data_IF_447634158819
#
_entry.id   IF_447634158819
#
_cell.length_a   1.000
_cell.length_b   1.000
_cell.length_c   1.000
_cell.angle_alpha   90.00
_cell.angle_beta   90.00
_cell.angle_gamma   90.00
#
_symmetry.space_group_name_H-M   'P 1'
#
loop_
_entity.id
_entity.type
_entity.pdbx_description
1 polymer ?
#
# COMPACT_ATOMS: atom_id res chain seq x y z
N UNK A 1 -32.33 19.42 -33.94
CA UNK A 1 -31.14 19.05 -33.61
C UNK A 1 -30.83 17.44 -34.20
N UNK A 2 -29.59 17.39 -34.35
CA UNK A 2 -28.87 15.61 -34.96
C UNK A 2 -29.16 15.33 -33.64
N UNK A 3 -29.43 13.50 -34.01
CA UNK A 3 -29.62 12.61 -32.88
C UNK A 3 -28.70 12.77 -31.94
N UNK A 4 -27.30 12.84 -32.75
CA UNK A 4 -25.94 12.76 -32.09
C UNK A 4 -25.73 14.29 -31.12
N UNK A 5 -26.15 14.91 -31.04
CA UNK A 5 -26.01 16.15 -30.22
C UNK A 5 -26.85 16.03 -29.35
N UNK A 6 -28.18 15.21 -29.06
CA UNK A 6 -29.22 14.81 -28.17
C UNK A 6 -28.56 14.02 -27.30
N UNK A 7 -27.59 13.16 -27.93
CA UNK A 7 -26.65 12.05 -26.83
C UNK A 7 -25.99 12.53 -26.40
N UNK A 8 -25.37 13.44 -26.61
CA UNK A 8 -23.58 14.31 -26.14
C UNK A 8 -24.96 14.98 -24.64
N UNK A 9 -25.77 15.80 -24.85
CA UNK A 9 -26.43 16.12 -24.07
C UNK A 9 -26.90 15.83 -22.84
N UNK A 10 -27.01 14.57 -22.98
CA UNK A 10 -27.72 13.33 -22.32
C UNK A 10 -26.51 12.67 -21.21
N UNK A 11 -25.71 12.53 -21.75
CA UNK A 11 -24.57 12.17 -21.21
C UNK A 11 -23.71 13.24 -20.59
N UNK A 12 -23.64 14.74 -20.84
CA UNK A 12 -23.64 16.16 -19.98
C UNK A 12 -24.12 15.46 -19.00
N UNK A 13 -25.66 15.75 -19.26
CA UNK A 13 -26.75 15.67 -17.71
C UNK A 13 -26.04 14.94 -16.98
N UNK A 14 -26.15 13.51 -17.39
CA UNK A 14 -25.82 12.56 -16.39
C UNK A 14 -24.59 12.63 -15.33
N UNK A 15 -23.70 13.25 -16.10
CA UNK A 15 -22.43 13.62 -15.76
C UNK A 15 -22.52 14.80 -15.14
N UNK A 16 -23.06 15.48 -14.96
CA UNK A 16 -23.37 16.37 -14.05
C UNK A 16 -24.02 16.22 -12.62
N UNK A 17 -25.54 15.40 -13.23
CA UNK A 17 -26.22 14.69 -11.97
C UNK A 17 -25.49 13.70 -10.92
N UNK A 18 -24.28 13.15 -11.34
CA UNK A 18 -23.60 12.56 -11.18
C UNK A 18 -22.01 13.21 -10.68
N UNK A 19 -21.78 14.30 -10.94
CA UNK A 19 -20.88 15.21 -10.42
C UNK A 19 -21.67 15.47 -8.78
N UNK A 20 -23.02 16.41 -9.06
CA UNK A 20 -23.61 16.81 -7.37
C UNK A 20 -23.79 15.83 -6.73
N UNK A 21 -24.45 14.22 -6.98
CA UNK A 21 -24.60 13.49 -6.30
C UNK A 21 -23.12 13.05 -5.52
N UNK A 22 -22.23 13.14 -5.92
CA UNK A 22 -20.43 12.76 -5.02
C UNK A 22 -19.76 14.20 -4.56
N UNK A 23 -20.48 15.22 -4.78
CA UNK A 23 -20.12 16.33 -4.46
C UNK A 23 -20.94 17.01 -3.18
N UNK A 24 -23.03 16.06 -3.11
CA UNK A 24 -23.36 16.43 -1.99
C UNK A 24 -23.36 15.25 -0.71
N UNK A 25 -22.36 14.13 -1.34
CA UNK A 25 -21.63 13.00 0.22
C UNK A 25 -20.71 13.72 0.76
N UNK A 26 -19.71 14.07 -0.02
CA UNK A 26 -18.54 15.10 0.58
C UNK A 26 -19.28 16.22 1.62
N UNK A 27 -20.48 16.70 1.67
CA UNK A 27 -20.81 17.53 2.62
C UNK A 27 -20.69 17.08 4.18
N UNK A 28 -20.35 15.71 4.81
CA UNK A 28 -20.01 15.04 5.74
C UNK A 28 -18.66 15.41 6.06
N UNK A 29 -17.87 15.78 5.56
CA UNK A 29 -16.51 15.77 5.67
C UNK A 29 -16.07 17.35 6.18
N UNK A 30 -17.16 18.30 5.81
CA UNK A 30 -17.04 19.88 5.85
C UNK A 30 -17.54 19.89 7.31
N UNK A 31 -18.05 19.16 8.14
CA UNK A 31 -18.83 19.37 9.48
C UNK A 31 -17.96 18.95 10.94
N UNK A 32 -16.89 18.44 10.64
CA UNK A 32 -16.13 18.03 11.76
C UNK A 32 -14.67 18.71 11.92
N UNK A 33 -14.67 20.11 12.18
CA UNK A 33 -13.10 20.85 11.99
C UNK A 33 -11.88 20.00 12.46
N UNK A 34 -11.80 19.19 13.33
CA UNK A 34 -11.21 18.34 13.78
C UNK A 34 -10.50 17.00 12.95
N UNK A 35 -11.13 16.97 11.78
CA UNK A 35 -10.50 16.80 10.37
C UNK A 35 -9.22 17.21 9.64
N UNK A 36 -9.13 18.72 10.02
CA UNK A 36 -8.10 19.62 9.42
C UNK A 36 -7.22 19.50 10.39
N UNK A 37 -6.89 19.00 11.46
CA UNK A 37 -5.59 19.48 12.34
C UNK A 37 -4.77 17.86 11.70
N UNK A 38 -3.36 18.65 11.74
CA UNK A 38 -2.21 17.78 11.50
C UNK A 38 -1.58 17.47 12.78
N UNK A 39 -1.42 16.60 13.73
CA UNK A 39 -1.16 16.10 14.44
C UNK A 39 0.24 16.20 13.97
N UNK A 40 1.28 16.79 14.79
CA UNK A 40 2.81 16.90 14.31
C UNK A 40 3.33 15.97 15.63
N UNK A 41 3.41 14.77 15.37
CA UNK A 41 4.26 14.01 16.60
C UNK A 41 5.55 13.17 16.04
N UNK A 42 6.78 13.57 16.07
CA UNK A 42 7.99 13.84 15.57
C UNK A 42 8.38 12.06 15.70
N UNK A 43 8.77 11.61 15.06
CA UNK A 43 9.38 9.76 15.43
C UNK A 43 10.83 10.23 15.00
N UNK A 44 11.57 10.65 16.91
CA UNK A 44 13.08 10.98 16.69
C UNK A 44 13.60 9.71 16.63
N UNK A 45 13.37 8.64 17.01
CA UNK A 45 14.07 7.22 16.76
C UNK A 45 13.57 6.24 15.95
N UNK A 46 13.49 6.18 14.37
CA UNK A 46 12.99 5.12 13.63
C UNK A 46 13.12 3.64 14.53
N UNK A 47 12.74 2.93 13.97
CA UNK A 47 12.56 1.23 14.92
C UNK A 47 11.24 0.33 13.74
N UNK A 48 12.15 0.20 12.88
CA UNK A 48 11.20 -0.21 11.82
C UNK A 48 11.47 -2.38 11.58
N UNK A 49 10.28 -2.78 11.22
CA UNK A 49 9.92 -3.58 11.73
C UNK A 49 9.30 -3.93 10.06
N UNK A 50 10.04 -4.48 9.19
CA UNK A 50 9.62 -4.89 7.45
C UNK A 50 8.71 -6.29 7.85
N UNK A 51 7.40 -6.33 6.64
CA UNK A 51 6.59 -7.25 6.57
C UNK A 51 6.70 -7.96 5.18
N UNK A 52 7.60 -8.77 4.73
CA UNK A 52 7.57 -9.33 3.52
C UNK A 52 6.26 -10.75 3.23
N UNK A 53 5.25 -10.28 2.88
CA UNK A 53 4.74 -11.44 2.26
C UNK A 53 5.10 -12.15 1.05
N UNK A 54 5.53 -13.76 0.99
CA UNK A 54 6.01 -14.32 0.29
C UNK A 54 5.44 -15.09 -0.51
N UNK A 55 5.56 -16.06 -1.66
CA UNK A 55 5.06 -17.16 -2.30
C UNK A 55 5.57 -17.82 -3.54
N UNK A 56 6.64 -18.79 -3.66
CA UNK A 56 7.27 -19.14 -4.20
C UNK A 56 8.00 -17.48 -5.04
N UNK A 57 9.39 -17.32 -4.07
CA UNK A 57 9.62 -16.47 -4.66
C UNK A 57 11.25 -16.44 -4.60
N UNK A 58 12.36 -17.35 -4.51
CA UNK A 58 13.15 -18.01 -4.06
C UNK A 58 14.20 -17.16 -5.07
N UNK A 59 14.13 -16.05 -6.37
CA UNK A 59 14.72 -15.39 -6.77
C UNK A 59 14.80 -14.60 -7.06
N UNK A 60 13.75 -12.99 -6.06
CA UNK A 60 13.95 -12.43 -5.66
C UNK A 60 13.87 -11.79 -4.03
N UNK A 61 13.82 -12.97 -3.06
CA UNK A 61 13.74 -12.80 -1.80
C UNK A 61 14.82 -12.54 -1.33
N UNK A 62 15.88 -12.88 -1.87
CA UNK A 62 17.55 -12.75 -0.81
C UNK A 62 17.58 -11.05 -1.54
N UNK A 63 17.45 -10.78 -2.04
CA UNK A 63 17.98 -9.39 -2.85
C UNK A 63 17.11 -8.74 -1.66
N UNK A 64 15.91 -8.50 -1.48
CA UNK A 64 14.69 -7.87 -0.44
C UNK A 64 14.60 -7.93 0.72
N UNK A 65 15.42 -9.09 1.20
CA UNK A 65 15.78 -8.92 2.97
C UNK A 65 16.77 -8.20 2.86
N UNK A 66 18.08 -8.75 1.92
CA UNK A 66 19.38 -7.63 1.96
C UNK A 66 19.38 -6.49 2.09
N UNK A 67 18.34 -6.01 1.18
CA UNK A 67 18.36 -4.62 0.96
C UNK A 67 17.39 -3.49 2.01
N UNK A 68 16.61 -4.18 2.67
CA UNK A 68 15.83 -3.73 4.03
C UNK A 68 16.87 -4.24 4.86
N UNK A 69 17.57 -5.00 5.17
CA UNK A 69 18.34 -5.13 6.34
C UNK A 69 19.60 -3.97 6.08
N UNK A 70 20.33 -3.55 5.08
CA UNK A 70 21.26 -2.43 5.47
C UNK A 70 20.59 -1.30 5.62
N UNK A 71 19.19 -1.24 5.87
CA UNK A 71 18.83 0.23 6.56
C UNK A 71 19.33 0.91 7.84
N UNK A 72 19.85 1.10 8.60
CA UNK A 72 20.21 1.40 9.99
C UNK A 72 18.85 1.74 10.82
N UNK A 73 17.59 1.97 9.95
CA UNK A 73 16.39 2.27 10.95
C UNK A 73 15.72 0.91 11.11
N UNK A 74 16.07 -0.04 10.27
CA UNK A 74 15.34 -1.76 10.22
C UNK A 74 15.93 -2.36 11.36
N UNK A 75 15.25 -2.63 12.13
CA UNK A 75 15.40 -3.65 12.90
C UNK A 75 15.17 -5.20 13.25
N UNK A 76 14.06 -5.23 12.49
CA UNK A 76 13.66 -6.45 12.27
C UNK A 76 12.90 -6.55 10.37
N UNK A 77 13.20 -7.84 10.26
CA UNK A 77 12.52 -8.13 8.72
C UNK A 77 12.02 -9.65 8.91
N UNK A 78 10.61 -9.50 9.16
CA UNK A 78 9.58 -10.79 9.01
C UNK A 78 9.17 -11.02 7.53
N UNK A 79 9.61 -12.56 7.05
CA UNK A 79 9.43 -12.95 5.66
C UNK A 79 7.74 -13.97 6.51
N UNK A 80 6.88 -13.30 5.59
CA UNK A 80 5.31 -14.40 6.00
C UNK A 80 5.40 -15.45 4.78
N UNK A 81 5.72 -16.57 5.23
CA UNK A 81 5.74 -17.94 3.55
C UNK A 81 4.35 -18.51 3.82
N UNK A 82 3.47 -17.86 2.50
CA UNK A 82 2.16 -18.79 2.29
C UNK A 82 2.23 -20.04 1.71
N UNK A 83 3.52 -20.43 2.05
CA UNK A 83 3.56 -22.18 1.87
C UNK A 83 4.12 -22.17 0.37
N UNK A 84 5.60 -21.92 0.34
CA UNK A 84 6.50 -21.78 -0.77
C UNK A 84 7.00 -23.32 -0.90
N UNK A 85 7.19 -23.93 -2.44
CA UNK A 85 7.30 -25.10 -2.59
C UNK A 85 8.69 -25.01 -3.04
N UNK A 86 9.50 -23.75 -3.27
CA UNK A 86 10.44 -23.55 -3.59
C UNK A 86 11.70 -23.22 -2.30
N UNK A 87 12.70 -22.97 -2.56
CA UNK A 87 13.55 -22.13 -1.44
C UNK A 87 13.53 -20.99 -0.82
N UNK A 88 12.28 -20.49 -1.44
CA UNK A 88 11.85 -19.26 -0.85
C UNK A 88 12.27 -18.98 0.78
N UNK A 89 11.81 -20.23 2.16
CA UNK A 89 11.92 -20.00 3.18
C UNK A 89 13.21 -20.38 3.67
N UNK A 90 14.25 -21.76 2.73
CA UNK A 90 15.50 -21.47 3.17
C UNK A 90 16.44 -20.07 3.01
N UNK A 91 16.30 -19.88 1.86
CA UNK A 91 16.99 -18.47 1.26
C UNK A 91 16.68 -17.02 2.32
N UNK A 92 15.31 -17.02 2.80
CA UNK A 92 15.34 -16.02 3.71
C UNK A 92 16.06 -16.26 5.14
N UNK A 93 15.87 -17.40 5.51
CA UNK A 93 16.03 -17.80 6.79
C UNK A 93 18.04 -17.10 6.74
N UNK A 94 18.59 -18.08 5.81
CA UNK A 94 19.94 -17.63 5.59
C UNK A 94 20.23 -16.30 5.44
N UNK A 95 19.27 -15.65 4.96
CA UNK A 95 19.95 -13.88 4.80
C UNK A 95 19.49 -13.06 6.30
N UNK A 96 18.74 -14.17 7.50
CA UNK A 96 19.02 -13.53 8.55
C UNK A 96 17.23 -13.04 9.08
N UNK A 97 16.42 -13.29 8.33
CA UNK A 97 14.99 -13.39 8.19
C UNK A 97 14.60 -13.68 9.03
N UNK A 98 13.08 -13.37 9.84
CA UNK A 98 12.73 -13.55 10.79
C UNK A 98 11.74 -14.53 9.88
N UNK A 99 11.40 -15.78 9.72
CA UNK A 99 10.31 -16.35 8.54
C UNK A 99 9.73 -16.96 9.61
N UNK A 100 7.60 -16.82 9.31
CA UNK A 100 7.28 -17.60 9.51
C UNK A 100 5.85 -18.21 8.52
N UNK A 101 6.20 -19.65 8.60
CA UNK A 101 5.85 -20.42 7.48
C UNK A 101 4.43 -21.03 7.87
N UNK A 102 3.17 -20.65 6.80
CA UNK A 102 1.92 -21.39 7.08
C UNK A 102 1.78 -22.75 6.69
N UNK A 103 0.69 -23.79 7.31
CA UNK A 103 0.29 -25.45 7.18
C UNK A 103 0.25 -25.39 5.07
N UNK A 104 -0.53 -24.25 4.88
CA UNK A 104 -1.13 -24.40 3.50
C UNK A 104 -0.99 -22.81 2.78
N UNK A 105 -1.45 -22.90 1.59
CA UNK A 105 -1.37 -21.70 1.28
C UNK A 105 -2.84 -20.93 1.70
N UNK A 106 -3.43 -19.80 2.25
CA UNK A 106 -4.30 -19.13 2.63
C UNK A 106 -4.63 -17.46 1.55
N UNK A 107 -3.27 -17.50 0.97
CA UNK A 107 -3.83 -16.19 -0.42
C UNK A 107 -2.94 -15.02 0.66
N UNK A 108 -2.50 -14.03 -0.28
CA UNK A 108 -1.93 -13.29 0.12
C UNK A 108 -2.68 -11.81 1.43
N UNK A 109 -3.62 -11.82 1.39
CA UNK A 109 -4.25 -10.86 2.21
C UNK A 109 -4.16 -11.36 3.46
N UNK A 110 -4.22 -12.80 3.70
CA UNK A 110 -4.17 -14.04 5.09
C UNK A 110 -2.50 -13.52 5.34
N UNK A 111 -1.64 -13.66 4.78
CA UNK A 111 -0.43 -13.29 4.84
C UNK A 111 -0.06 -11.99 5.27
N UNK A 112 -0.48 -10.82 5.07
CA UNK A 112 -0.82 -9.52 5.20
C UNK A 112 -0.94 -9.31 6.71
N UNK A 113 -1.89 -10.14 7.01
CA UNK A 113 -3.03 -10.01 8.32
C UNK A 113 -1.86 -10.80 9.38
N UNK A 114 -1.72 -11.70 8.98
CA UNK A 114 -0.91 -12.31 9.96
C UNK A 114 0.89 -11.73 10.19
N UNK A 115 1.19 -11.18 9.29
CA UNK A 115 2.64 -10.40 9.28
C UNK A 115 2.43 -9.38 10.16
N UNK A 116 1.55 -8.46 10.03
CA UNK A 116 1.09 -7.15 11.02
C UNK A 116 0.74 -7.59 12.24
N UNK A 117 0.21 -8.87 12.33
CA UNK A 117 -0.26 -9.22 13.73
C UNK A 117 1.03 -9.55 14.75
N UNK A 118 2.04 -10.35 13.87
CA UNK A 118 3.24 -10.65 14.36
C UNK A 118 3.91 -9.41 14.89
N UNK A 119 4.34 -8.72 13.81
CA UNK A 119 4.75 -7.17 14.03
C UNK A 119 4.47 -6.49 14.99
N UNK A 120 3.35 -6.39 14.85
CA UNK A 120 2.83 -5.68 16.67
C UNK A 120 3.34 -6.16 18.01
N UNK A 121 3.61 -7.58 18.01
CA UNK A 121 4.41 -8.21 19.06
C UNK A 121 5.83 -7.99 19.15
N UNK A 122 5.98 -7.42 18.14
CA UNK A 122 7.86 -6.74 18.36
C UNK A 122 7.73 -5.01 18.91
N UNK A 123 9.10 -4.91 19.42
CA UNK A 123 9.44 -3.76 19.65
C UNK A 123 10.08 -2.87 18.23
N UNK A 124 8.73 -1.64 18.18
CA UNK A 124 9.28 -0.83 16.85
C UNK A 124 8.31 -0.11 17.17
N UNK A 125 8.25 1.17 16.14
CA UNK A 125 7.30 2.14 15.85
C UNK A 125 6.75 1.94 14.76
N UNK A 126 7.14 1.69 13.66
CA UNK A 126 7.05 1.74 12.17
C UNK A 126 6.89 0.42 11.88
N UNK A 127 5.87 -0.12 10.80
CA UNK A 127 5.48 -1.41 10.27
C UNK A 127 5.79 -1.01 8.63
N UNK A 128 6.47 -1.64 8.31
CA UNK A 128 6.36 -1.36 6.26
C UNK A 128 5.90 -2.68 6.04
N UNK A 129 5.24 -2.83 5.39
CA UNK A 129 5.35 -4.04 4.75
C UNK A 129 5.44 -3.60 2.77
N UNK A 130 6.22 -4.59 2.31
CA UNK A 130 6.30 -4.70 0.72
C UNK A 130 6.53 -5.93 0.38
N UNK A 131 5.90 -6.03 -1.08
CA UNK A 131 6.48 -7.25 -1.90
C UNK A 131 7.58 -7.99 -2.06
N UNK A 132 7.76 -9.41 -2.01
CA UNK A 132 8.64 -9.82 -2.49
C UNK A 132 9.21 -10.00 -3.19
N UNK A 133 9.06 -9.77 -4.38
CA UNK A 133 9.16 -9.74 -5.87
C UNK A 133 10.59 -8.27 -6.70
N UNK A 134 11.16 -7.84 -5.71
CA UNK A 134 12.15 -6.80 -5.71
C UNK A 134 11.58 -5.69 -6.42
N UNK A 135 10.17 -5.23 -6.81
CA UNK A 135 9.81 -4.19 -7.27
C UNK A 135 10.09 -2.91 -6.43
N UNK A 136 10.19 -2.88 -5.17
CA UNK A 136 10.56 -1.80 -4.18
C UNK A 136 11.46 -1.81 -3.65
N UNK A 137 12.30 -0.50 -3.88
CA UNK A 137 13.71 0.14 -3.13
C UNK A 137 13.65 0.34 -1.51
N UNK A 138 14.31 -0.09 -0.82
CA UNK A 138 14.34 -0.10 0.32
C UNK A 138 14.84 1.69 1.02
N UNK A 139 15.58 2.34 -0.26
CA UNK A 139 16.14 3.38 0.42
C UNK A 139 14.52 4.67 -0.03
N UNK A 140 13.25 4.10 -0.45
CA UNK A 140 11.95 4.84 -0.46
C UNK A 140 11.63 5.05 0.94
N UNK A 141 12.11 3.95 1.67
CA UNK A 141 11.88 4.61 3.27
C UNK A 141 12.35 5.51 3.87
N UNK A 142 14.14 6.23 3.62
CA UNK A 142 14.19 7.26 4.03
C UNK A 142 13.31 8.43 3.90
N UNK A 143 12.97 8.23 2.29
CA UNK A 143 12.11 9.68 2.17
C UNK A 143 10.20 9.47 2.69
N UNK A 144 9.76 8.35 2.86
CA UNK A 144 8.50 7.75 3.26
C UNK A 144 8.73 7.93 4.87
N UNK A 145 9.46 7.62 5.90
CA UNK A 145 9.40 7.80 7.11
C UNK A 145 9.20 9.34 7.86
N UNK A 146 9.67 10.64 7.20
CA UNK A 146 9.44 12.05 7.68
C UNK A 146 8.00 12.26 7.63
N UNK A 147 6.82 12.22 6.72
CA UNK A 147 5.57 11.95 6.47
C UNK A 147 4.88 11.37 7.74
N UNK A 148 5.57 10.15 8.35
CA UNK A 148 4.27 9.87 9.60
C UNK A 148 4.66 10.71 10.65
N UNK A 149 5.48 11.86 10.80
CA UNK A 149 5.68 13.24 11.36
C UNK A 149 4.27 13.77 11.90
N UNK A 150 3.49 13.51 10.53
CA UNK A 150 2.29 14.41 10.62
C UNK A 150 1.00 13.31 10.42
N UNK A 151 1.50 12.06 9.93
CA UNK A 151 -0.21 10.88 9.76
C UNK A 151 0.52 9.86 10.05
N UNK A 152 -0.59 8.67 10.41
CA UNK A 152 -0.55 7.52 11.07
C UNK A 152 -0.15 6.48 9.84
N UNK A 153 -0.21 6.66 8.73
CA UNK A 153 0.30 5.71 7.34
C UNK A 153 0.63 6.40 5.91
N UNK A 154 1.64 6.28 5.66
CA UNK A 154 2.00 6.43 4.33
C UNK A 154 2.22 5.64 3.10
N UNK A 155 1.58 5.50 2.22
CA UNK A 155 1.50 4.67 0.89
C UNK A 155 1.93 5.45 -0.33
N UNK A 156 3.60 4.21 -0.60
CA UNK A 156 3.90 5.14 -1.73
C UNK A 156 3.25 4.88 -3.10
N UNK A 157 3.48 5.82 -3.81
CA UNK A 157 2.11 5.64 -4.92
C UNK A 157 2.80 5.72 -6.46
N UNK A 158 3.15 3.80 -7.09
CA UNK A 158 3.83 3.87 -8.47
C UNK A 158 2.93 4.98 -10.05
N UNK A 159 2.13 5.30 -9.76
CA UNK A 159 1.47 6.44 -10.60
C UNK A 159 2.21 7.91 -11.14
N UNK A 160 2.87 8.22 -10.36
CA UNK A 160 3.60 9.44 -10.17
C UNK A 160 4.58 9.35 -10.67
N UNK A 161 4.85 9.17 -12.27
CA UNK A 161 5.53 9.62 -13.14
C UNK A 161 7.11 10.42 -13.02
N UNK A 162 6.71 11.18 -12.01
CA UNK A 162 7.91 12.41 -11.96
C UNK A 162 8.89 11.61 -11.25
N UNK A 163 8.55 11.18 -10.05
CA UNK A 163 9.72 10.03 -9.35
C UNK A 163 9.69 8.98 -9.27
N UNK A 164 10.18 7.94 -10.48
CA UNK A 164 10.43 7.11 -10.98
C UNK A 164 11.09 7.13 -12.13
N UNK A 165 12.28 6.38 -11.97
CA UNK A 165 13.48 6.05 -12.73
C UNK A 165 12.25 4.90 -13.77
N UNK A 166 12.53 5.43 -14.71
CA UNK A 166 12.51 4.80 -16.27
C UNK A 166 11.81 3.31 -15.68
N UNK A 167 10.98 2.85 -16.24
CA UNK A 167 10.46 1.69 -16.25
C UNK A 167 9.33 0.83 -15.20
N UNK A 168 8.37 2.00 -15.71
CA UNK A 168 7.13 1.74 -14.87
C UNK A 168 5.93 0.46 -16.03
N UNK A 169 6.17 -0.45 -15.35
CA UNK A 169 5.28 -1.63 -15.74
C UNK A 169 4.08 -1.00 -16.22
N UNK A 170 3.35 -0.15 -15.51
CA UNK A 170 1.92 0.24 -15.96
C UNK A 170 1.84 1.00 -17.26
N UNK A 171 0.96 0.58 -18.47
CA UNK A 171 0.79 1.03 -19.45
C UNK A 171 -0.68 1.79 -19.43
N UNK A 172 -0.84 2.87 -19.94
CA UNK A 172 -1.59 3.62 -19.72
C UNK A 172 -3.19 3.01 -19.60
N UNK A 173 -3.36 1.74 -20.18
CA UNK A 173 -4.79 1.06 -20.15
C UNK A 173 -4.69 0.20 -18.60
N UNK A 174 -3.39 0.10 -17.93
CA UNK A 174 -3.67 -0.42 -16.66
C UNK A 174 -4.07 0.57 -15.76
N UNK A 175 -3.22 1.87 -15.97
CA UNK A 175 -3.61 2.79 -15.29
C UNK A 175 -5.03 3.65 -15.03
N UNK A 176 -5.66 3.51 -16.00
CA UNK A 176 -7.08 3.47 -16.40
C UNK A 176 -8.09 2.41 -15.43
N UNK A 177 -7.41 1.58 -15.83
CA UNK A 177 -8.38 0.42 -15.04
C UNK A 177 -7.97 0.15 -13.85
N UNK A 178 -6.98 0.59 -12.90
CA UNK A 178 -6.43 0.80 -11.51
C UNK A 178 -7.41 2.10 -11.33
N UNK A 179 -7.62 3.36 -11.69
CA UNK A 179 -8.21 4.37 -11.46
C UNK A 179 -9.86 3.79 -11.47
N UNK A 180 -10.15 3.46 -12.56
CA UNK A 180 -11.77 3.00 -13.02
C UNK A 180 -12.16 1.83 -11.23
N UNK A 181 -11.43 0.82 -11.17
CA UNK A 181 -11.61 0.19 -10.03
C UNK A 181 -11.55 0.76 -8.71
N UNK A 182 -10.38 1.47 -8.32
CA UNK A 182 -10.36 2.62 -7.08
C UNK A 182 -11.74 3.38 -7.22
N UNK A 183 -12.34 3.90 -8.22
CA UNK A 183 -13.05 4.93 -7.86
C UNK A 183 -14.73 3.97 -7.84
N UNK A 184 -14.88 2.49 -7.90
CA UNK A 184 -15.79 2.23 -7.37
C UNK A 184 -15.59 1.31 -6.34
N UNK A 185 -13.98 0.97 -5.71
CA UNK A 185 -14.00 0.65 -4.45
C UNK A 185 -15.06 1.96 -3.44
N UNK A 186 -14.45 2.89 -4.23
CA UNK A 186 -14.50 4.63 -3.60
C UNK A 186 -16.33 4.69 -3.73
N UNK A 187 -16.93 4.20 -4.04
CA UNK A 187 -18.41 4.20 -4.33
C UNK A 187 -19.37 3.45 -3.71
N UNK A 188 -18.82 2.38 -3.32
CA UNK A 188 -18.65 1.21 -2.15
C UNK A 188 -18.66 0.97 -0.89
N UNK A 189 -17.60 1.87 -0.40
CA UNK A 189 -17.12 2.18 0.83
C UNK A 189 -17.31 3.59 1.03
N UNK A 190 -17.23 4.33 1.06
CA UNK A 190 -17.93 5.94 1.48
C UNK A 190 -18.63 5.87 2.26
N UNK A 191 -19.57 5.36 2.53
CA UNK A 191 -20.36 5.19 3.21
C UNK A 191 -19.87 4.33 4.60
N UNK A 192 -18.73 3.81 4.80
CA UNK A 192 -18.53 2.93 5.69
C UNK A 192 -17.01 2.86 6.27
N UNK A 193 -16.81 4.03 5.91
CA UNK A 193 -15.63 4.59 6.57
C UNK A 193 -15.67 6.03 7.85
N UNK A 194 -16.20 4.95 8.86
CA UNK A 194 -15.85 6.14 9.44
C UNK A 194 -14.67 6.05 10.20
N UNK A 195 -13.58 6.88 9.79
CA UNK A 195 -12.26 7.05 10.42
C UNK A 195 -12.60 7.61 11.72
N UNK A 196 -12.39 6.77 12.73
CA UNK A 196 -12.54 7.04 14.79
C UNK A 196 -12.15 8.46 15.09
#
# INVERSE_FOLDING_TARGET
>A
LSTYLKWILLIDVLWIIFALVFTYGRKSYKSDPSFHYLTYNKIEKPSVCVVIPAYNEEESIERVVIEFKKQDFVDNVLVVDNHSSDNTVNIAKRCGANVISKDHNMGYAHSWWMGLSEALKLDGNIIVIVDSDATYNAYDLQKMIPYLDNCDMVIGNRLIQSLNESETQINTFLAWGNAFIAKLFQIKYIEKIKIP
#
